data_IF_168952463687
#
_entry.id   IF_168952463687
#
_cell.length_a   1.000
_cell.length_b   1.000
_cell.length_c   1.000
_cell.angle_alpha   90.00
_cell.angle_beta   90.00
_cell.angle_gamma   90.00
#
_symmetry.space_group_name_H-M   'P 1'
#
loop_
_entity.id
_entity.type
_entity.pdbx_description
1 polymer ?
#
# COMPACT_ATOMS: atom_id res chain seq x y z
N UNK A 1 12.73 -15.99 1.54
CA UNK A 1 12.45 -15.23 2.27
C UNK A 1 13.17 -13.44 0.93
N UNK A 2 11.81 -12.27 0.80
CA UNK A 2 12.35 -11.62 0.19
C UNK A 2 13.45 -10.90 1.15
N UNK A 3 14.67 -10.06 -0.06
CA UNK A 3 15.10 -9.27 0.06
C UNK A 3 15.10 -8.04 -0.30
N UNK A 4 14.93 -6.98 0.68
CA UNK A 4 15.33 -5.45 -0.10
C UNK A 4 16.35 -5.09 -1.05
N UNK A 5 16.47 -4.70 -2.03
CA UNK A 5 17.69 -4.00 -2.76
C UNK A 5 17.89 -2.73 -2.69
N UNK A 6 16.83 -2.48 -3.14
CA UNK A 6 16.79 -0.25 -2.98
C UNK A 6 15.09 -0.07 -2.74
N UNK A 7 15.44 1.13 -1.78
CA UNK A 7 14.18 1.93 -2.30
C UNK A 7 14.11 3.23 -3.16
N UNK A 8 13.15 3.40 -4.01
CA UNK A 8 13.10 4.34 -4.97
C UNK A 8 12.08 5.21 -4.68
N UNK A 9 12.28 6.68 -3.95
CA UNK A 9 11.43 7.92 -4.11
C UNK A 9 10.64 8.36 -4.86
N UNK A 10 9.69 8.43 -5.64
CA UNK A 10 9.18 8.79 -6.62
C UNK A 10 8.61 10.39 -6.16
N UNK A 11 7.51 10.25 -4.89
CA UNK A 11 7.02 11.25 -4.36
C UNK A 11 6.33 10.84 -2.70
N UNK A 12 5.71 11.96 -2.21
CA UNK A 12 4.72 11.47 -0.59
C UNK A 12 3.72 10.62 -0.97
N UNK A 13 3.16 10.22 -1.96
CA UNK A 13 2.13 9.82 -2.48
C UNK A 13 2.75 8.01 -2.89
N UNK A 14 3.71 7.82 -3.37
CA UNK A 14 4.35 7.15 -4.57
C UNK A 14 5.85 6.54 -4.44
N UNK A 15 5.90 5.29 -3.70
CA UNK A 15 7.05 4.63 -2.97
C UNK A 15 7.08 3.16 -3.43
N UNK A 16 8.35 2.97 -4.52
CA UNK A 16 8.53 1.63 -5.12
C UNK A 16 9.75 1.32 -4.50
N UNK A 17 9.74 -0.11 -4.21
CA UNK A 17 11.02 -1.30 -3.70
C UNK A 17 11.04 -1.87 -4.82
N UNK A 18 12.53 -2.37 -4.33
CA UNK A 18 13.42 -3.52 -5.68
C UNK A 18 13.60 -4.57 -4.53
N UNK A 19 12.99 -5.83 -4.73
CA UNK A 19 13.35 -7.20 -3.81
C UNK A 19 13.86 -8.06 -5.02
N UNK A 20 14.91 -8.68 -4.06
CA UNK A 20 15.32 -10.20 -4.92
C UNK A 20 14.37 -11.01 -4.17
N UNK A 21 13.69 -11.67 -5.19
CA UNK A 21 12.80 -12.61 -5.14
C UNK A 21 12.07 -13.01 -6.26
N UNK A 22 12.37 -14.58 -6.42
CA UNK A 22 12.00 -15.07 -7.74
C UNK A 22 10.48 -15.67 -8.44
N UNK A 23 9.76 -14.95 -7.33
CA UNK A 23 8.23 -15.31 -8.59
C UNK A 23 7.57 -14.09 -7.61
N UNK A 24 6.94 -13.49 -8.51
CA UNK A 24 5.86 -12.44 -8.27
C UNK A 24 4.72 -13.09 -7.84
N UNK A 25 3.98 -13.76 -8.32
CA UNK A 25 2.68 -14.87 -7.69
C UNK A 25 3.06 -15.13 -5.64
N UNK A 26 4.29 -15.76 -5.79
CA UNK A 26 4.61 -15.50 -4.47
C UNK A 26 4.54 -14.57 -3.58
N UNK A 27 5.24 -13.16 -3.92
CA UNK A 27 5.50 -11.99 -3.42
C UNK A 27 3.95 -11.84 -3.12
N UNK A 28 2.88 -11.53 -4.42
CA UNK A 28 1.54 -10.92 -4.00
C UNK A 28 0.81 -11.86 -2.78
N UNK A 29 1.51 -13.21 -2.83
CA UNK A 29 0.70 -13.65 -1.39
C UNK A 29 1.41 -13.46 0.16
N UNK A 30 2.54 -12.76 -0.12
CA UNK A 30 3.36 -11.96 0.77
C UNK A 30 2.96 -11.03 1.03
N UNK A 31 2.59 -9.75 0.16
CA UNK A 31 2.34 -8.54 0.14
C UNK A 31 0.32 -8.79 1.26
N UNK A 32 -0.82 -9.63 0.47
CA UNK A 32 -1.94 -10.24 0.40
C UNK A 32 -1.76 -10.50 2.37
N UNK A 33 -0.84 -11.46 2.65
CA UNK A 33 -0.45 -12.16 3.88
C UNK A 33 -0.93 -10.21 4.69
N UNK A 34 0.25 -9.45 4.57
CA UNK A 34 0.61 -8.49 5.32
C UNK A 34 0.46 -7.29 5.16
N UNK A 35 -1.02 -6.79 4.46
CA UNK A 35 -2.36 -6.19 4.34
C UNK A 35 -3.56 -6.54 4.89
N UNK A 36 -3.65 -8.09 4.88
CA UNK A 36 -4.48 -8.18 5.68
C UNK A 36 -4.35 -8.60 7.15
N UNK A 37 -2.87 -8.74 7.48
CA UNK A 37 -2.59 -8.22 8.98
C UNK A 37 -2.98 -7.25 9.58
N UNK A 38 -2.86 -6.39 9.15
CA UNK A 38 -2.91 -4.62 9.06
C UNK A 38 -4.42 -4.15 8.77
N UNK A 39 -5.51 -5.12 8.86
CA UNK A 39 -6.93 -5.03 8.61
C UNK A 39 -7.11 -4.19 6.92
N UNK A 40 -6.54 -4.49 6.22
CA UNK A 40 -7.15 -3.95 4.85
C UNK A 40 -7.33 -5.59 4.03
N UNK A 41 -8.45 -5.31 3.11
CA UNK A 41 -9.39 -6.04 2.26
C UNK A 41 -8.56 -5.77 0.50
N UNK A 42 -8.21 -6.98 0.21
CA UNK A 42 -8.26 -7.31 -1.30
C UNK A 42 -9.27 -6.69 -1.56
N UNK A 43 -9.43 -5.66 -3.19
CA UNK A 43 -10.75 -5.32 -3.68
C UNK A 43 -10.97 -5.39 -5.15
N UNK A 44 -8.98 -6.44 -5.63
CA UNK A 44 -9.26 -6.53 -6.61
C UNK A 44 -7.74 -5.68 -7.14
N UNK A 45 -7.30 -5.84 -8.31
CA UNK A 45 -6.28 -5.00 -9.26
C UNK A 45 -5.13 -4.44 -8.17
N UNK A 46 -4.87 -5.23 -7.21
CA UNK A 46 -4.12 -5.00 -6.28
C UNK A 46 -4.00 -3.20 -5.68
N UNK A 47 -5.32 -3.24 -5.15
CA UNK A 47 -6.21 -2.20 -4.92
C UNK A 47 -6.33 -3.03 -2.80
N UNK A 48 -5.82 -2.26 -1.93
CA UNK A 48 -6.43 -3.05 -0.87
C UNK A 48 -7.23 -1.67 -0.10
N UNK A 49 -8.53 -1.80 0.68
CA UNK A 49 -8.87 -0.94 1.32
C UNK A 49 -8.96 -1.40 2.87
N UNK A 50 -8.78 -0.22 3.94
CA UNK A 50 -8.91 -0.44 5.00
C UNK A 50 -10.36 0.34 5.57
N UNK A 51 -11.41 -0.04 6.13
CA UNK A 51 -12.55 0.82 6.82
C UNK A 51 -13.92 0.65 5.82
N UNK A 52 -14.78 1.47 6.26
CA UNK A 52 -15.95 1.44 5.19
C UNK A 52 -16.26 2.56 4.68
N UNK A 53 -16.71 2.64 3.12
CA UNK A 53 -16.70 3.70 2.48
C UNK A 53 -17.62 4.65 2.76
N UNK A 54 -18.78 4.04 3.35
CA UNK A 54 -20.45 4.07 3.62
C UNK A 54 -19.97 5.09 4.99
N UNK A 55 -19.27 4.47 5.55
CA UNK A 55 -19.31 5.33 7.33
C UNK A 55 -18.64 6.44 6.61
N UNK A 56 -17.33 6.21 5.86
CA UNK A 56 -16.54 7.53 5.83
C UNK A 56 -17.70 8.93 5.42
N UNK A 57 -18.72 8.35 4.41
CA UNK A 57 -19.51 9.58 4.20
C UNK A 57 -20.60 9.79 5.13
N UNK A 58 -21.16 8.86 5.77
CA UNK A 58 -22.00 9.22 7.12
C UNK A 58 -21.02 10.05 8.07
N UNK A 59 -19.98 9.89 8.44
CA UNK A 59 -19.20 10.57 9.04
C UNK A 59 -17.94 11.01 9.42
N UNK A 60 -17.65 12.10 7.92
CA UNK A 60 -17.12 12.64 7.42
C UNK A 60 -15.39 12.23 8.00
N UNK A 61 -15.21 13.52 8.65
CA UNK A 61 -13.18 13.23 9.04
C UNK A 61 -13.38 12.31 10.56
N UNK A 62 -14.90 12.00 11.34
CA UNK A 62 -14.27 11.08 12.18
C UNK A 62 -14.25 9.84 12.30
N UNK A 63 -14.32 9.13 11.01
CA UNK A 63 -14.09 8.20 10.07
C UNK A 63 -12.92 7.73 9.32
N UNK A 64 -11.88 6.73 9.18
CA UNK A 64 -10.77 6.43 8.45
C UNK A 64 -11.49 5.50 7.78
N UNK A 65 -10.60 5.76 6.49
CA UNK A 65 -10.70 5.02 5.46
C UNK A 65 -10.02 5.09 4.66
N UNK A 66 -8.93 4.32 3.95
CA UNK A 66 -8.03 4.27 3.64
C UNK A 66 -7.92 3.17 2.32
N UNK A 67 -7.30 3.69 0.66
CA UNK A 67 -7.28 2.68 0.23
C UNK A 67 -5.77 2.89 -0.65
N UNK A 68 -5.18 2.05 -0.57
CA UNK A 68 -3.73 1.84 -1.58
C UNK A 68 -3.37 0.90 -2.34
N UNK A 69 -3.04 1.59 -3.95
CA UNK A 69 -2.85 0.24 -4.67
C UNK A 69 -1.34 -0.47 -4.27
N UNK A 70 -0.94 -1.17 -4.08
CA UNK A 70 0.28 -2.26 -4.01
C UNK A 70 0.42 -3.50 -5.26
N UNK A 71 0.96 -2.87 -6.32
CA UNK A 71 1.57 -3.36 -7.26
C UNK A 71 3.11 -4.23 -7.65
N UNK A 72 2.92 -5.16 -7.47
CA UNK A 72 4.39 -6.48 -7.29
C UNK A 72 4.44 -6.13 -9.26
N UNK A 73 5.75 -6.54 -9.51
CA UNK A 73 5.74 -6.81 -10.84
C UNK A 73 7.37 -7.15 -11.28
N UNK A 74 7.15 -8.32 -11.63
CA UNK A 74 8.48 -9.39 -12.26
C UNK A 74 9.54 -8.59 -12.78
N UNK A 75 10.38 -7.79 -12.81
CA UNK A 75 11.61 -7.79 -13.53
C UNK A 75 12.23 -8.60 -14.73
N UNK A 76 12.26 -10.15 -13.83
CA UNK A 76 13.14 -11.10 -14.50
C UNK A 76 14.20 -11.06 -13.27
N UNK A 77 15.39 -12.44 -14.07
CA UNK A 77 16.32 -12.26 -12.98
C UNK A 77 16.17 -12.45 -11.64
N UNK A 78 15.27 -13.12 -10.69
CA UNK A 78 14.80 -13.09 -9.21
C UNK A 78 14.58 -11.81 -9.06
N UNK A 79 14.11 -10.61 -9.58
CA UNK A 79 13.51 -9.56 -8.93
C UNK A 79 12.25 -9.08 -9.24
N UNK A 80 11.76 -8.45 -7.98
CA UNK A 80 10.56 -8.24 -7.97
C UNK A 80 10.60 -6.59 -7.67
N UNK A 81 9.78 -5.19 -8.67
CA UNK A 81 9.11 -4.24 -8.10
C UNK A 81 8.57 -3.74 -7.39
N UNK A 82 7.75 -3.48 -6.27
CA UNK A 82 6.30 -3.07 -5.59
C UNK A 82 6.27 -1.68 -5.28
N UNK A 83 5.27 -1.62 -6.36
CA UNK A 83 5.14 0.16 -6.50
C UNK A 83 3.74 0.36 -5.00
N UNK A 84 4.02 0.98 -4.33
CA UNK A 84 2.94 1.44 -2.93
C UNK A 84 2.61 2.81 -3.56
N UNK A 85 1.29 3.12 -3.59
CA UNK A 85 0.27 4.41 -3.95
C UNK A 85 -0.41 4.08 -3.29
N UNK A 86 -0.86 5.72 -3.02
CA UNK A 86 -2.11 6.17 -2.73
C UNK A 86 -3.19 6.21 -3.71
N UNK A 87 -4.17 5.42 -3.69
CA UNK A 87 -5.05 5.08 -4.25
C UNK A 87 -6.17 6.39 -4.52
N UNK A 88 -6.11 7.23 -5.39
CA UNK A 88 -6.87 8.45 -5.65
C UNK A 88 -7.83 8.34 -4.56
N UNK A 89 -7.71 9.42 -2.96
CA UNK A 89 -9.07 9.86 -2.51
C UNK A 89 -9.55 11.32 -2.90
N UNK A 90 -10.61 11.04 -3.42
CA UNK A 90 -11.32 12.03 -4.35
C UNK A 90 -11.59 13.49 -2.63
N UNK A 91 -10.88 14.56 -3.17
CA UNK A 91 -10.34 15.76 -2.71
C UNK A 91 -11.53 16.19 -1.55
N UNK A 92 -12.16 15.24 -0.48
CA UNK A 92 -13.48 15.50 0.33
C UNK A 92 -12.94 15.58 1.96
N UNK A 93 -11.56 14.88 1.90
CA UNK A 93 -11.28 14.79 3.32
C UNK A 93 -9.96 16.84 3.77
N UNK A 94 -10.55 17.15 4.48
CA UNK A 94 -9.64 18.51 4.95
C UNK A 94 -8.05 18.35 5.25
N UNK A 95 -7.15 19.33 5.58
CA UNK A 95 -5.76 19.15 6.01
C UNK A 95 -5.87 17.28 6.40
N UNK A 96 -6.38 17.17 8.00
CA UNK A 96 -6.56 16.34 9.20
C UNK A 96 -6.90 14.90 8.40
N UNK A 97 -7.44 14.40 7.43
CA UNK A 97 -7.42 13.37 6.54
C UNK A 97 -6.27 12.76 5.59
N UNK A 98 -5.79 14.40 5.18
CA UNK A 98 -4.74 14.30 4.15
C UNK A 98 -3.57 13.37 4.98
N UNK A 99 -3.31 14.14 6.37
CA UNK A 99 -2.19 13.89 7.26
C UNK A 99 -2.19 12.16 8.13
N UNK A 100 -3.67 11.72 8.37
CA UNK A 100 -3.87 10.40 8.46
C UNK A 100 -3.54 9.68 7.54
N UNK A 101 -3.58 9.82 6.44
CA UNK A 101 -3.28 9.22 5.10
C UNK A 101 -1.59 8.90 4.88
N UNK A 102 -1.03 9.83 4.99
CA UNK A 102 0.39 10.18 4.98
C UNK A 102 0.72 9.48 6.35
N UNK A 103 0.34 9.57 7.39
CA UNK A 103 1.04 8.74 8.43
C UNK A 103 0.67 6.95 7.72
N UNK A 104 -0.07 6.62 7.41
CA UNK A 104 -0.47 5.42 7.07
C UNK A 104 0.30 4.58 6.49
N UNK A 105 0.23 5.54 5.02
CA UNK A 105 1.43 5.47 3.81
C UNK A 105 2.87 5.31 4.49
N UNK A 106 3.24 6.04 5.68
CA UNK A 106 4.50 6.02 6.02
C UNK A 106 4.85 4.41 6.81
N UNK A 107 3.37 4.30 7.37
CA UNK A 107 3.33 3.32 8.23
C UNK A 107 3.68 1.98 7.33
N UNK A 108 3.08 1.58 6.13
CA UNK A 108 3.14 0.69 5.32
C UNK A 108 4.84 0.44 4.49
N UNK A 109 4.90 1.73 3.99
CA UNK A 109 6.41 1.63 4.36
C UNK A 109 7.02 1.08 4.98
N UNK A 110 7.55 1.52 6.37
CA UNK A 110 8.48 0.51 7.18
C UNK A 110 8.45 -0.91 7.20
N UNK A 111 6.74 -0.71 6.79
CA UNK A 111 6.60 -2.06 7.04
C UNK A 111 7.10 -2.79 5.91
N UNK A 112 6.97 -2.50 4.34
CA UNK A 112 7.81 -3.01 3.73
C UNK A 112 9.10 -2.84 3.48
N UNK A 113 9.54 -2.37 4.28
CA UNK A 113 11.41 -2.76 4.77
C UNK A 113 11.59 -3.62 5.06
N UNK A 114 10.73 -3.88 5.62
CA UNK A 114 10.90 -5.28 7.06
C UNK A 114 10.28 -6.39 6.12
N UNK A 115 9.95 -6.64 5.26
CA UNK A 115 9.21 -8.11 5.01
C UNK A 115 10.46 -9.00 4.00
#
# INVERSE_FOLDING_TARGET
MPFLIKEEFFNENNYTFLYQFPSEAEFQQIIERVMVERGYQNIGNHIYEKGNVILKMLLGSFYHYYKIEIKPEGLGNNHVRVSIKKWASSVRGGVTSMNNMQQELSAIKERFKSI
#
